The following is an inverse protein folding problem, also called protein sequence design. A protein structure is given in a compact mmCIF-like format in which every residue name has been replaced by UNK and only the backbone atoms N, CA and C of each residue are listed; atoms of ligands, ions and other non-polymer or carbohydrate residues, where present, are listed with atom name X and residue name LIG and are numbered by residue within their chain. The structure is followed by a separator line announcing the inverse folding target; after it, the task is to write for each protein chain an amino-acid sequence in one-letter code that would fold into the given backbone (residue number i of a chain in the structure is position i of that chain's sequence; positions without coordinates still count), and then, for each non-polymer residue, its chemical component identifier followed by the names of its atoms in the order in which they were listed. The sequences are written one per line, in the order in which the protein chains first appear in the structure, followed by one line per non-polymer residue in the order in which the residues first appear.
data_IF_226813073893
#
_entry.id   IF_226813073893
#
_cell.length_a   1.000
_cell.length_b   1.000
_cell.length_c   1.000
_cell.angle_alpha   90.00
_cell.angle_beta   90.00
_cell.angle_gamma   90.00
#
_symmetry.space_group_name_H-M   'P 1'
#
loop_
_entity.id
_entity.type
_entity.pdbx_description
1 polymer ?
#
# COMPACT_ATOMS: atom_id res chain seq x y z
N UNK A 1 -5.12 26.02 7.77
CA UNK A 1 -4.51 24.64 7.76
C UNK A 1 -6.22 24.01 8.37
N UNK A 2 -5.85 22.37 8.20
CA UNK A 2 -7.50 22.32 8.79
C UNK A 2 -7.60 22.03 10.07
N UNK A 3 -8.36 21.72 10.91
CA UNK A 3 -8.55 21.68 12.40
C UNK A 3 -8.14 20.03 12.21
N UNK A 4 -7.32 20.37 13.65
CA UNK A 4 -6.09 18.88 14.37
C UNK A 4 -7.32 18.43 15.62
N UNK A 5 -7.74 16.96 15.65
CA UNK A 5 -8.15 16.08 16.51
C UNK A 5 -7.69 15.05 17.02
N UNK A 6 -7.44 15.08 18.18
CA UNK A 6 -6.49 13.60 18.84
C UNK A 6 -7.31 12.94 18.61
N UNK A 7 -6.88 11.31 18.81
CA UNK A 7 -8.03 10.21 18.84
C UNK A 7 -8.96 10.06 20.48
N UNK A 8 -8.19 10.80 21.49
CA UNK A 8 -8.99 10.89 22.35
C UNK A 8 -10.46 11.43 22.38
N UNK A 9 -10.35 13.06 21.52
CA UNK A 9 -11.37 13.45 21.87
C UNK A 9 -12.08 12.75 20.40
N UNK A 10 -11.61 12.41 19.40
CA UNK A 10 -12.67 11.56 18.29
C UNK A 10 -13.26 10.18 19.19
N UNK A 11 -12.80 9.70 20.14
CA UNK A 11 -13.24 8.61 21.30
C UNK A 11 -14.67 9.06 21.88
N UNK A 12 -14.52 10.40 21.77
CA UNK A 12 -15.65 11.16 22.79
C UNK A 12 -17.04 10.87 21.80
N UNK A 13 -17.46 10.98 20.54
CA UNK A 13 -17.95 10.91 19.46
C UNK A 13 -18.57 9.28 18.89
N UNK A 14 -19.22 8.75 20.09
CA UNK A 14 -19.57 7.81 20.02
C UNK A 14 -21.24 7.74 19.60
N UNK A 15 -22.00 8.85 19.52
CA UNK A 15 -23.30 7.93 19.27
C UNK A 15 -23.64 8.47 17.74
N UNK A 16 -24.75 8.32 17.53
CA UNK A 16 -25.17 7.88 16.00
C UNK A 16 -25.43 9.31 15.89
N UNK A 17 -26.24 10.13 16.33
CA UNK A 17 -26.33 11.58 16.29
C UNK A 17 -24.70 12.79 16.51
N UNK A 18 -24.06 12.08 16.72
CA UNK A 18 -22.19 12.28 17.04
C UNK A 18 -21.36 11.53 16.95
N UNK A 19 -20.98 11.11 15.31
CA UNK A 19 -20.30 9.81 15.55
C UNK A 19 -18.87 10.24 14.60
N UNK A 20 -18.30 9.97 15.15
CA UNK A 20 -16.88 10.32 14.29
C UNK A 20 -16.02 9.11 14.06
N UNK A 21 -15.15 8.75 13.21
CA UNK A 21 -14.20 7.87 13.12
C UNK A 21 -13.13 8.20 12.17
N UNK A 22 -11.74 8.41 12.28
CA UNK A 22 -10.55 8.27 11.76
C UNK A 22 -10.30 6.88 10.61
N UNK A 23 -9.98 7.41 9.52
CA UNK A 23 -9.63 6.96 8.62
C UNK A 23 -8.24 7.28 7.47
N UNK A 24 -6.98 6.84 8.21
CA UNK A 24 -5.50 7.05 7.50
C UNK A 24 -5.13 7.93 8.88
N UNK A 25 -5.46 9.71 8.35
CA UNK A 25 -4.98 10.33 8.87
C UNK A 25 -6.33 11.36 9.37
N UNK A 26 -7.12 11.11 8.45
CA UNK A 26 -8.46 12.03 8.04
C UNK A 26 -9.66 11.65 9.76
N UNK A 27 -9.94 12.77 9.83
CA UNK A 27 -11.69 12.75 11.42
C UNK A 27 -12.54 12.80 10.40
N UNK A 28 -13.62 12.20 10.36
CA UNK A 28 -14.99 12.40 9.25
C UNK A 28 -16.05 12.33 10.59
N UNK A 29 -16.98 12.98 10.59
CA UNK A 29 -17.88 13.15 10.78
C UNK A 29 -19.10 12.33 10.26
N UNK A 30 -19.86 11.51 10.74
CA UNK A 30 -20.94 10.53 10.16
C UNK A 30 -22.71 10.33 10.64
N UNK A 31 -22.81 11.66 11.35
CA UNK A 31 -23.65 12.16 12.46
C UNK A 31 -24.60 12.00 11.32
N UNK A 32 -24.64 12.42 9.91
CA UNK A 32 -25.69 12.37 8.85
C UNK A 32 -25.78 11.73 7.69
N UNK A 33 -24.96 10.72 7.46
CA UNK A 33 -24.56 9.82 6.70
C UNK A 33 -24.70 8.25 7.11
N UNK A 34 -25.22 7.92 8.27
CA UNK A 34 -25.78 6.83 8.75
C UNK A 34 -26.95 5.68 7.76
N UNK A 35 -27.88 6.52 7.49
CA UNK A 35 -29.09 5.66 6.69
C UNK A 35 -28.43 6.32 4.79
N UNK A 36 -27.85 6.91 4.60
CA UNK A 36 -27.30 6.91 3.46
C UNK A 36 -25.92 6.07 2.92
N UNK A 37 -25.47 5.21 3.80
CA UNK A 37 -24.40 4.19 4.12
C UNK A 37 -24.56 2.99 3.31
N UNK A 38 -24.26 2.04 2.03
CA UNK A 38 -25.19 1.23 1.33
C UNK A 38 -24.58 0.00 2.11
N UNK A 39 -23.73 -0.14 2.99
CA UNK A 39 -23.26 -1.22 3.59
C UNK A 39 -24.72 -1.04 5.05
N UNK A 40 -24.75 -0.60 5.20
CA UNK A 40 -26.15 -0.01 5.91
C UNK A 40 -25.30 0.84 7.94
N UNK A 41 -26.09 0.84 8.85
CA UNK A 41 -25.98 1.78 9.62
C UNK A 41 -24.35 0.95 10.59
N UNK A 42 -25.26 -0.17 10.96
CA UNK A 42 -24.44 -0.98 11.92
C UNK A 42 -23.13 -1.02 11.88
N UNK A 43 -22.15 -1.18 10.36
CA UNK A 43 -21.24 -1.06 10.37
C UNK A 43 -20.15 0.35 10.22
N UNK A 44 -21.49 1.53 10.32
CA UNK A 44 -20.52 2.68 10.92
C UNK A 44 -20.84 2.69 12.24
N UNK A 45 -21.40 2.13 13.06
CA UNK A 45 -21.94 2.25 14.18
C UNK A 45 -21.00 1.38 14.95
N UNK A 46 -20.15 0.11 14.43
CA UNK A 46 -19.32 -0.46 14.88
C UNK A 46 -18.10 -0.02 15.19
N UNK A 47 -17.83 1.19 14.50
CA UNK A 47 -16.01 1.85 14.13
C UNK A 47 -16.59 3.30 14.62
N UNK A 48 -17.68 3.88 15.24
CA UNK A 48 -17.30 5.34 15.74
C UNK A 48 -16.88 5.23 17.01
N UNK A 49 -16.30 6.39 17.36
CA UNK A 49 -14.84 7.07 18.04
C UNK A 49 -13.73 6.31 18.19
N UNK A 50 -13.00 5.77 17.15
CA UNK A 50 -11.99 4.89 16.87
C UNK A 50 -11.69 4.91 15.59
N UNK A 51 -10.82 4.30 15.50
CA UNK A 51 -9.82 4.09 13.87
C UNK A 51 -10.50 2.88 13.30
N UNK A 52 -10.61 3.51 12.46
CA UNK A 52 -11.50 2.32 11.22
C UNK A 52 -11.09 1.78 9.74
N UNK A 53 -9.96 2.37 9.83
CA UNK A 53 -8.52 2.62 8.78
C UNK A 53 -8.91 0.84 8.07
N UNK A 54 -8.53 0.19 9.11
CA UNK A 54 -8.58 -1.70 8.39
C UNK A 54 -9.90 -2.11 7.92
N UNK A 55 -11.03 -1.71 8.68
CA UNK A 55 -12.61 -1.80 8.44
C UNK A 55 -12.64 -0.71 6.82
N UNK A 56 -12.25 0.31 6.82
CA UNK A 56 -12.88 0.42 5.67
C UNK A 56 -11.63 0.32 4.61
N UNK A 57 -10.69 -0.19 4.67
CA UNK A 57 -9.59 -0.63 3.70
C UNK A 57 -10.33 -2.34 3.37
N UNK A 58 -10.60 -3.34 4.30
CA UNK A 58 -10.95 -4.57 4.14
C UNK A 58 -11.73 -4.37 2.92
N UNK A 59 -13.37 -3.40 2.84
CA UNK A 59 -13.85 -3.68 1.89
C UNK A 59 -14.34 -2.98 0.49
N UNK A 60 -12.86 -2.53 -0.04
CA UNK A 60 -12.55 -2.22 -0.65
C UNK A 60 -13.66 -0.66 -1.73
N UNK A 61 -13.71 0.16 -1.17
CA UNK A 61 -14.64 1.19 -1.60
C UNK A 61 -14.43 1.83 -2.59
N UNK A 62 -15.84 2.08 -3.64
CA UNK A 62 -15.64 2.26 -4.70
C UNK A 62 -14.99 3.64 -4.92
N UNK A 63 -14.65 4.32 -6.09
CA UNK A 63 -13.91 6.46 -6.18
C UNK A 63 -15.28 7.14 -5.86
N UNK A 64 -16.63 6.81 -6.30
CA UNK A 64 -17.54 7.42 -5.15
C UNK A 64 -17.38 7.79 -3.90
N UNK A 65 -17.79 6.39 -3.04
CA UNK A 65 -17.46 6.32 -1.53
C UNK A 65 -16.22 7.23 -1.29
N UNK A 66 -15.38 6.74 -1.70
CA UNK A 66 -14.15 7.91 -1.30
C UNK A 66 -14.41 9.25 -1.79
N UNK A 67 -14.78 9.85 -2.50
CA UNK A 67 -15.24 11.11 -2.74
C UNK A 67 -16.51 11.52 -1.61
N UNK A 68 -17.17 11.00 -1.56
CA UNK A 68 -18.04 10.97 -0.19
C UNK A 68 -17.59 10.87 1.06
N UNK A 69 -16.60 10.26 0.99
CA UNK A 69 -15.93 10.28 2.54
C UNK A 69 -15.27 12.02 2.69
N UNK A 70 -14.24 12.21 1.34
CA UNK A 70 -14.00 13.38 1.86
C UNK A 70 -15.01 14.67 2.19
N UNK A 71 -15.89 14.38 1.43
CA UNK A 71 -17.40 15.44 1.88
C UNK A 71 -17.14 15.03 3.64
N UNK A 72 -16.97 14.40 3.96
CA UNK A 72 -17.32 14.10 5.49
C UNK A 72 -16.14 14.59 6.48
N UNK A 73 -15.31 15.09 5.64
CA UNK A 73 -13.97 15.24 6.89
C UNK A 73 -14.17 16.35 7.36
N UNK A 74 -13.83 16.60 8.67
CA UNK A 74 -13.67 17.64 9.04
C UNK A 74 -12.76 17.93 10.19
N UNK A 75 -11.37 17.11 9.80
CA UNK A 75 -10.44 17.72 10.17
C UNK A 75 -9.19 16.46 10.07
N UNK A 76 -8.33 16.16 10.89
CA UNK A 76 -6.59 15.65 10.24
C UNK A 76 -6.31 15.30 11.63
N UNK A 77 -5.40 13.98 12.00
CA UNK A 77 -5.08 13.83 13.62
C UNK A 77 -3.54 14.82 13.69
N UNK A 78 -3.47 14.98 15.03
CA UNK A 78 -2.21 15.78 15.34
C UNK A 78 -0.65 14.75 14.69
N UNK A 79 0.21 15.53 14.52
CA UNK A 79 1.21 14.89 13.73
C UNK A 79 1.95 13.28 14.53
N UNK A 80 1.79 14.04 16.01
CA UNK A 80 2.48 12.83 17.01
C UNK A 80 1.54 11.64 16.95
N UNK A 81 0.32 11.37 16.43
CA UNK A 81 -0.48 10.65 16.34
C UNK A 81 -1.16 9.94 15.11
N UNK A 82 -0.20 10.63 13.98
CA UNK A 82 -0.55 9.99 12.48
C UNK A 82 -0.19 9.44 12.49
N UNK A 83 -0.44 8.66 11.68
CA UNK A 83 0.16 7.25 10.43
C UNK A 83 1.39 8.06 9.46
N UNK A 84 2.94 7.33 9.57
CA UNK A 84 4.05 7.39 8.92
C UNK A 84 2.97 6.98 7.43
N UNK A 85 3.11 8.01 6.70
CA UNK A 85 2.93 7.52 4.79
C UNK A 85 4.21 7.55 3.88
N UNK A 86 4.64 6.89 3.60
CA UNK A 86 5.80 6.90 2.45
C UNK A 86 4.88 6.44 0.93
N UNK A 87 5.94 7.46 0.19
CA UNK A 87 5.45 7.41 -1.55
C UNK A 87 6.57 6.18 -1.92
N UNK A 88 5.69 5.36 -3.13
CA UNK A 88 6.16 4.58 -4.38
C UNK A 88 7.65 5.38 -4.52
N UNK A 89 7.95 6.35 -4.81
CA UNK A 89 9.09 6.77 -5.17
C UNK A 89 10.04 6.96 -3.91
N UNK A 90 9.96 6.94 -2.81
CA UNK A 90 10.79 6.63 -1.46
C UNK A 90 11.09 5.88 -1.27
N UNK A 91 10.64 4.80 -1.48
CA UNK A 91 10.79 3.31 -1.49
C UNK A 91 11.43 2.33 -2.48
N UNK A 92 11.26 2.91 -3.93
CA UNK A 92 12.26 2.85 -5.41
C UNK A 92 13.74 3.60 -4.64
N UNK A 93 14.23 4.72 -3.80
CA UNK A 93 15.56 4.98 -3.37
C UNK A 93 16.07 4.14 -2.66
N UNK A 94 15.36 2.79 -2.25
CA UNK A 94 16.37 1.28 -1.16
C UNK A 94 16.03 -0.10 -1.67
N UNK A 95 17.01 0.26 -2.27
CA UNK A 95 17.29 -1.26 -3.51
C UNK A 95 18.42 -1.64 -3.16
N UNK A 96 19.51 -1.67 -2.16
CA UNK A 96 21.01 -2.10 -2.04
C UNK A 96 20.77 -2.56 -0.34
N UNK A 97 22.03 -3.69 -0.75
CA UNK A 97 22.32 -4.71 1.00
C UNK A 97 22.29 -3.40 1.70
N UNK A 98 22.90 -2.06 2.04
CA UNK A 98 22.63 -1.33 3.02
C UNK A 98 21.36 -0.56 3.24
N UNK A 99 20.23 -0.56 2.31
CA UNK A 99 19.48 0.13 1.97
C UNK A 99 18.49 -0.50 1.07
N UNK A 100 17.62 -1.58 1.74
CA UNK A 100 16.54 -2.52 1.10
C UNK A 100 15.11 -2.44 1.86
N UNK A 101 14.11 -1.60 1.32
CA UNK A 101 13.19 -1.62 1.74
C UNK A 101 11.88 -1.69 0.44
N UNK A 102 10.70 -2.68 1.29
CA UNK A 102 9.94 -3.19 -0.24
C UNK A 102 8.64 -3.12 0.96
N UNK A 103 7.41 -2.76 -0.17
CA UNK A 103 5.92 -2.64 -0.37
C UNK A 103 5.51 -4.10 0.15
N UNK A 104 4.56 -4.57 1.07
CA UNK A 104 3.93 -5.74 0.71
C UNK A 104 2.72 -5.49 1.82
N UNK A 105 1.48 -5.58 1.17
CA UNK A 105 -0.12 -5.56 1.56
C UNK A 105 -0.09 -3.75 1.48
N UNK A 106 0.59 -2.70 1.07
CA UNK A 106 0.69 -1.88 1.29
C UNK A 106 1.37 -1.07 2.44
N UNK A 107 2.38 -1.89 2.90
CA UNK A 107 2.53 -1.91 3.98
C UNK A 107 4.48 -1.28 3.91
N UNK A 108 5.06 -0.42 4.23
CA UNK A 108 6.99 -0.62 4.07
C UNK A 108 7.34 -1.22 5.19
N UNK A 109 8.68 -1.76 4.23
CA UNK A 109 9.40 -2.63 5.64
C UNK A 109 11.09 -2.20 5.25
N UNK A 110 11.33 -2.13 6.08
CA UNK A 110 12.78 -1.89 6.31
C UNK A 110 13.67 -3.12 6.49
N UNK A 111 14.11 -3.74 5.54
CA UNK A 111 14.48 -5.40 5.59
C UNK A 111 16.31 -5.22 5.68
N UNK A 112 16.92 -4.26 5.79
CA UNK A 112 18.10 -4.02 5.70
C UNK A 112 18.96 -4.84 6.87
N UNK A 113 18.46 -5.11 7.82
CA UNK A 113 18.66 -5.40 9.21
C UNK A 113 18.50 -7.34 8.89
N UNK A 114 17.93 -7.19 8.27
CA UNK A 114 16.77 -9.03 8.20
C UNK A 114 17.33 -9.34 6.52
N UNK A 115 18.10 -8.75 5.51
CA UNK A 115 18.73 -9.42 4.57
C UNK A 115 19.11 -10.84 5.00
N UNK A 116 20.05 -10.87 5.74
CA UNK A 116 21.11 -12.01 5.82
C UNK A 116 20.09 -13.07 7.19
N UNK A 117 19.18 -12.83 7.61
CA UNK A 117 18.28 -13.58 8.52
C UNK A 117 17.28 -14.67 7.56
N UNK A 118 17.11 -13.65 6.17
CA UNK A 118 15.94 -14.62 5.29
C UNK A 118 16.71 -15.47 5.02
N UNK A 119 15.88 -16.98 5.64
CA UNK A 119 15.98 -18.33 4.71
C UNK A 119 15.59 -18.42 3.53
N UNK A 120 15.15 -17.84 2.72
CA UNK A 120 15.32 -18.46 1.07
C UNK A 120 16.52 -17.25 0.80
N UNK A 121 17.43 -16.77 1.40
CA UNK A 121 18.59 -16.17 0.83
C UNK A 121 18.75 -14.59 0.97
N UNK A 122 19.47 -13.60 0.92
CA UNK A 122 19.09 -12.27 0.31
C UNK A 122 18.93 -11.94 -0.73
N UNK A 123 19.58 -12.82 -1.83
CA UNK A 123 18.94 -12.21 -2.81
C UNK A 123 17.90 -11.89 -3.69
N UNK A 124 17.12 -13.00 -2.91
CA UNK A 124 15.50 -12.33 -3.09
C UNK A 124 15.12 -11.38 -2.52
N UNK A 125 15.06 -10.96 -1.14
CA UNK A 125 15.11 -9.82 -0.84
C UNK A 125 15.49 -8.44 -1.77
N UNK A 126 17.10 -9.07 -2.26
CA UNK A 126 17.33 -8.09 -2.80
C UNK A 126 16.37 -7.34 -4.50
N UNK A 127 16.24 -8.67 -4.58
CA UNK A 127 15.34 -8.66 -6.00
C UNK A 127 14.19 -7.83 -6.43
N UNK A 128 13.70 -7.45 -5.29
CA UNK A 128 12.31 -7.12 -5.05
C UNK A 128 12.38 -5.99 -4.15
N UNK A 129 13.66 -5.28 -3.60
CA UNK A 129 14.23 -4.28 -3.17
C UNK A 129 13.44 -2.81 -3.90
N UNK A 130 13.31 -1.90 -3.14
CA UNK A 130 12.32 -0.94 -3.90
C UNK A 130 10.66 -1.10 -4.47
N UNK A 131 10.93 -2.30 -4.70
CA UNK A 131 9.41 -2.02 -5.26
C UNK A 131 7.93 -2.83 -4.29
N UNK A 132 7.08 -3.35 -5.20
CA UNK A 132 6.11 -4.25 -4.21
C UNK A 132 6.16 -5.35 -4.52
N UNK A 133 6.60 -6.50 -3.38
CA UNK A 133 6.72 -7.46 -3.11
C UNK A 133 5.85 -8.23 -2.72
N UNK A 134 4.27 -7.97 -2.68
CA UNK A 134 3.08 -8.71 -2.31
C UNK A 134 3.05 -9.94 -2.87
N UNK A 135 3.22 -9.86 -3.80
CA UNK A 135 2.95 -11.09 -5.11
C UNK A 135 3.55 -12.26 -4.68
N UNK A 136 5.26 -11.64 -4.28
CA UNK A 136 6.38 -12.79 -4.31
C UNK A 136 5.88 -12.93 -2.76
N UNK A 137 5.69 -12.73 -1.85
CA UNK A 137 5.53 -12.80 -0.52
C UNK A 137 4.23 -13.96 -0.39
N UNK A 138 3.35 -13.61 -1.22
CA UNK A 138 2.34 -14.49 -1.22
C UNK A 138 2.27 -15.98 -1.68
N UNK A 139 2.70 -15.63 -3.09
CA UNK A 139 3.20 -17.16 -3.30
C UNK A 139 4.19 -18.17 -3.26
N UNK A 140 5.03 -17.61 -1.95
CA UNK A 140 6.00 -18.55 -0.92
C UNK A 140 5.46 -18.91 0.17
N UNK A 141 4.05 -18.42 0.55
CA UNK A 141 3.32 -18.97 1.17
C UNK A 141 3.98 -18.79 2.98
N UNK A 142 4.48 -17.68 3.24
CA UNK A 142 5.31 -17.92 4.85
C UNK A 142 3.85 -18.18 5.84
N UNK A 143 4.70 -18.55 7.00
CA UNK A 143 4.19 -18.97 8.26
C UNK A 143 3.33 -17.49 8.80
N UNK A 144 2.59 -17.50 9.79
CA UNK A 144 2.47 -16.61 10.32
C UNK A 144 2.79 -16.10 11.41
N UNK A 145 3.98 -16.63 11.79
CA UNK A 145 4.80 -16.67 12.58
C UNK A 145 5.83 -15.60 12.14
N UNK A 146 5.90 -15.92 10.35
CA UNK A 146 7.18 -14.78 9.32
C UNK A 146 6.19 -13.46 9.01
N UNK A 147 4.74 -13.69 9.38
CA UNK A 147 4.28 -12.11 9.27
C UNK A 147 4.12 -11.18 10.83
N UNK A 148 4.26 -12.17 11.90
CA UNK A 148 4.48 -11.85 13.07
C UNK A 148 6.16 -10.90 13.02
N UNK A 149 6.86 -11.97 12.66
CA UNK A 149 8.43 -11.43 12.47
C UNK A 149 8.76 -9.68 11.46
N UNK A 150 7.74 -9.71 10.89
CA UNK A 150 7.70 -8.40 9.60
C UNK A 150 7.12 -7.12 10.92
N UNK A 151 6.59 -7.62 11.42
CA UNK A 151 5.75 -6.42 12.07
C UNK A 151 7.32 -5.48 12.76
N UNK A 152 8.35 -5.78 13.03
CA UNK A 152 10.01 -5.45 13.59
C UNK A 152 10.28 -4.39 12.64
N UNK A 153 10.31 -4.83 11.61
CA UNK A 153 10.78 -4.17 10.23
C UNK A 153 9.88 -3.05 9.41
N UNK A 154 8.61 -2.65 10.43
CA UNK A 154 7.52 -2.16 9.75
C UNK A 154 8.23 -0.62 9.92
N UNK A 155 8.12 0.21 9.04
CA UNK A 155 8.44 1.38 8.85
C UNK A 155 7.35 2.50 8.52
N UNK A 156 6.14 1.89 7.80
CA UNK A 156 5.07 3.22 7.56
C UNK A 156 3.96 2.38 6.78
N UNK A 157 2.82 2.81 6.11
CA UNK A 157 1.51 2.76 5.22
C UNK A 157 2.36 3.19 4.16
N UNK A 158 2.02 2.97 2.67
CA UNK A 158 1.87 3.53 1.54
C UNK A 158 1.00 4.93 1.23
N UNK A 159 1.53 5.48 0.76
CA UNK A 159 0.08 6.75 0.47
C UNK A 159 -0.95 6.13 -0.09
N UNK A 160 -2.17 6.71 0.46
CA UNK A 160 -3.28 6.60 0.01
C UNK A 160 -4.06 6.14 -1.25
N UNK A 161 -3.37 7.53 -1.89
CA UNK A 161 -3.66 7.70 -3.42
C UNK A 161 -2.55 6.33 -4.66
N UNK A 162 -1.59 5.39 -3.84
CA UNK A 162 -0.67 5.32 -4.40
C UNK A 162 -0.74 3.50 -4.20
N UNK A 163 -1.88 3.15 -3.39
CA UNK A 163 -2.26 1.53 -2.50
C UNK A 163 -2.33 0.77 -4.00
N UNK A 164 -2.07 -0.29 -3.91
CA UNK A 164 -2.77 -1.08 -4.81
C UNK A 164 -3.71 -1.85 -4.45
N UNK A 165 -4.87 -1.80 -4.61
CA UNK A 165 -6.19 -2.85 -4.56
C UNK A 165 -4.91 -4.44 -4.97
N UNK A 166 -5.49 -5.06 -3.36
CA UNK A 166 -5.10 -6.90 -3.23
C UNK A 166 -6.12 -7.54 -3.81
N UNK A 167 -6.22 -7.71 -5.21
CA UNK A 167 -7.27 -8.23 -5.99
C UNK A 167 -6.58 -10.04 -5.21
N UNK A 168 -7.12 -10.72 -4.22
CA UNK A 168 -7.63 -11.65 -4.21
C UNK A 168 -8.33 -12.47 -5.04
N UNK A 169 -7.65 -12.73 -6.14
CA UNK A 169 -8.09 -14.00 -7.18
C UNK A 169 -8.31 -15.30 -6.68
N UNK A 170 -9.31 -15.79 -5.46
CA UNK A 170 -10.02 -17.01 -5.58
C UNK A 170 -9.97 -17.17 -6.58
N UNK A 171 -9.45 -18.51 -6.71
CA UNK A 171 -9.72 -19.98 -7.70
C UNK A 171 -10.75 -20.52 -7.43
N UNK A 172 -11.58 -19.95 -9.09
CA UNK A 172 -12.87 -20.72 -8.71
C UNK A 172 -12.70 -21.72 -9.85
N UNK A 173 -11.69 -22.87 -10.32
CA UNK A 173 -12.15 -23.99 -10.85
C UNK A 173 -14.02 -24.04 -10.54
N UNK A 174 -14.55 -23.78 -11.31
CA UNK A 174 -16.11 -24.66 -11.87
C UNK A 174 -16.51 -24.13 -13.43
N UNK A 175 -16.78 -24.98 -14.46
CA UNK A 175 -17.65 -24.89 -15.58
C UNK A 175 -18.41 -24.74 -15.78
N UNK A 176 -18.64 -23.32 -16.82
CA UNK A 176 -20.11 -23.13 -17.39
C UNK A 176 -20.56 -21.90 -17.85
N UNK A 177 -21.04 -21.67 -18.75
CA UNK A 177 -21.32 -20.82 -19.58
C UNK A 177 -20.77 -19.68 -20.01
N UNK A 178 -21.32 -19.37 -21.52
CA UNK A 178 -20.45 -18.59 -22.48
C UNK A 178 -20.71 -17.06 -22.04
N UNK A 179 -19.85 -15.75 -22.34
CA UNK A 179 -20.01 -14.59 -23.07
C UNK A 179 -18.67 -14.33 -23.18
N UNK A 180 -18.42 -14.20 -24.53
CA UNK A 180 -17.32 -13.60 -24.89
C UNK A 180 -16.80 -12.20 -24.71
N UNK A 181 -16.32 -11.46 -23.92
CA UNK A 181 -15.24 -9.97 -23.62
C UNK A 181 -14.10 -10.21 -23.19
N UNK A 182 -13.44 -10.15 -24.57
CA UNK A 182 -11.90 -10.25 -24.39
C UNK A 182 -11.27 -8.98 -23.76
N UNK A 183 -11.17 -9.03 -22.69
CA UNK A 183 -9.82 -8.03 -21.99
C UNK A 183 -8.68 -8.65 -22.41
N UNK A 184 -7.61 -7.85 -23.07
CA UNK A 184 -6.17 -8.03 -23.34
C UNK A 184 -5.57 -8.12 -21.84
N UNK A 185 -5.31 -9.31 -20.97
CA UNK A 185 -4.43 -9.18 -20.38
C UNK A 185 -3.26 -9.01 -20.85
N UNK A 186 -2.32 -8.33 -20.55
CA UNK A 186 -0.79 -8.20 -20.83
C UNK A 186 -0.28 -8.82 -20.13
N UNK A 187 0.37 -9.88 -20.49
CA UNK A 187 1.20 -11.18 -20.01
C UNK A 187 2.44 -10.71 -19.31
N UNK A 188 2.81 -11.55 -18.14
CA UNK A 188 3.93 -11.25 -17.29
C UNK A 188 5.19 -11.17 -18.75
N UNK A 189 5.10 -11.67 -19.79
CA UNK A 189 6.08 -11.50 -20.74
C UNK A 189 6.73 -9.68 -21.04
N UNK A 190 5.63 -9.34 -20.81
CA UNK A 190 5.94 -7.53 -20.96
C UNK A 190 6.68 -7.06 -19.70
N UNK A 191 5.60 -7.80 -18.59
CA UNK A 191 6.93 -6.74 -17.65
C UNK A 191 8.68 -7.40 -17.52
N UNK A 192 8.46 -8.54 -17.91
CA UNK A 192 9.77 -8.76 -18.24
C UNK A 192 10.73 -8.35 -19.54
N UNK A 193 10.17 -7.79 -20.66
CA UNK A 193 10.57 -7.43 -21.59
C UNK A 193 10.52 -6.07 -21.24
N UNK A 194 9.95 -4.92 -20.55
CA UNK A 194 9.66 -3.65 -19.63
C UNK A 194 11.51 -3.50 -19.26
N UNK A 195 11.47 -4.59 -18.03
CA UNK A 195 12.58 -4.43 -17.19
C UNK A 195 14.13 -4.67 -18.13
N UNK A 196 14.15 -5.60 -18.87
CA UNK A 196 15.19 -5.98 -19.93
C UNK A 196 15.35 -4.72 -20.70
N UNK A 197 14.70 -4.16 -20.99
CA UNK A 197 15.05 -2.81 -22.07
C UNK A 197 14.68 -1.23 -21.40
N UNK A 198 14.46 -1.29 -19.81
CA UNK A 198 14.90 -0.33 -19.01
C UNK A 198 16.68 -1.17 -18.55
N UNK A 199 17.05 -1.61 -18.31
CA UNK A 199 18.27 -2.68 -17.92
C UNK A 199 19.09 -1.60 -19.11
N UNK A 200 18.81 -2.22 -20.28
CA UNK A 200 19.56 -2.37 -21.28
C UNK A 200 20.17 -0.49 -22.24
N UNK A 201 18.57 0.14 -21.26
CA UNK A 201 18.91 1.60 -21.82
C UNK A 201 20.19 2.49 -20.30
N UNK A 202 19.85 1.48 -19.76
CA UNK A 202 20.48 2.58 -18.20
C UNK A 202 22.29 1.88 -18.81
N UNK A 203 22.30 0.19 -19.50
CA UNK A 203 23.57 0.19 -19.88
C UNK A 203 24.37 1.10 -21.10
N UNK A 204 23.52 1.21 -22.00
CA UNK A 204 23.76 2.53 -22.86
C UNK A 204 24.19 3.68 -22.56
N UNK A 205 23.56 3.96 -21.99
CA UNK A 205 23.85 5.73 -21.03
C UNK A 205 24.88 5.31 -20.53
N UNK A 206 25.48 4.63 -19.73
CA UNK A 206 26.85 4.34 -18.98
C UNK A 206 27.78 3.98 -20.27
N UNK A 207 27.70 3.05 -21.03
CA UNK A 207 28.32 3.22 -22.14
C UNK A 207 28.78 4.46 -22.74
N UNK A 208 27.87 5.51 -22.61
CA UNK A 208 28.39 6.99 -23.67
C UNK A 208 28.82 7.58 -22.76
N UNK A 209 28.87 7.47 -21.67
CA UNK A 209 29.30 8.53 -20.60
C UNK A 209 30.95 7.75 -20.41
N UNK A 210 30.88 6.50 -20.39
CA UNK A 210 32.22 6.24 -20.88
C UNK A 210 33.13 6.29 -21.97
N UNK A 211 32.61 6.69 -22.54
CA UNK A 211 33.22 7.00 -24.19
C UNK A 211 33.74 8.39 -24.02
N UNK A 212 32.45 8.93 -23.97
CA UNK A 212 32.85 10.77 -23.56
C UNK A 212 33.64 10.89 -22.17
N UNK A 213 33.63 10.00 -21.35
CA UNK A 213 35.22 10.09 -21.02
C UNK A 213 36.60 10.08 -21.18
N UNK A 214 36.79 8.52 -21.72
CA UNK A 214 38.02 9.07 -22.75
C UNK A 214 38.06 9.28 -23.92
N UNK A 215 37.19 10.26 -23.85
CA UNK A 215 37.39 11.57 -25.66
C UNK A 215 37.64 12.77 -24.89
N UNK A 216 37.68 12.67 -23.97
CA UNK A 216 38.04 14.24 -22.51
C UNK A 216 39.90 13.49 -22.07
N UNK A 217 39.97 12.24 -22.02
CA UNK A 217 41.49 12.15 -21.52
C UNK A 217 42.29 11.68 -22.85
N UNK A 218 41.79 12.61 -24.27
CA UNK A 218 42.92 12.34 -25.49
C UNK A 218 43.22 13.78 -25.08
#
# INVERSE_FOLDING_TARGET
MSPTYSRKQVAEHKQAENGWFIINNGVYDVSKFYDEHPGGRDVLIANIGADATESFEAVHHSKSALRRLEQLKVGELPENESRCFISMKKVAEHISANSAWMVIHNKVYDLTKFLDLHPGGRDILLYSAGGDATQAFMDKGHSDSAHRMMEKYFIGDIEPSERRSIIHRKDTSNEGGADKQTTHVKSDKDSLLRHVQQQLKVLIILALFLSAAILLLR
#
